data_IF_639495895169
#
_entry.id   IF_639495895169
#
_cell.length_a   1.000
_cell.length_b   1.000
_cell.length_c   1.000
_cell.angle_alpha   90.00
_cell.angle_beta   90.00
_cell.angle_gamma   90.00
#
_symmetry.space_group_name_H-M   'P 1'
#
loop_
_entity.id
_entity.type
_entity.pdbx_description
1 polymer ?
#
# COMPACT_ATOMS: atom_id res chain seq x y z
N UNK A 1 10.21 -2.79 -5.51
CA UNK A 1 10.21 -1.49 -5.69
C UNK A 1 8.67 -1.06 -5.52
N UNK A 2 7.84 0.23 -4.77
CA UNK A 2 6.51 0.34 -4.42
C UNK A 2 6.69 1.17 -6.15
N UNK A 3 5.97 0.34 -7.57
CA UNK A 3 6.42 0.90 -8.53
C UNK A 3 4.94 2.02 -9.17
N UNK A 4 3.89 2.43 -7.80
CA UNK A 4 2.99 2.88 -8.19
C UNK A 4 2.43 4.28 -7.44
N UNK A 5 2.97 4.14 -6.43
CA UNK A 5 3.45 5.66 -5.43
C UNK A 5 4.28 6.13 -5.79
N UNK A 6 4.39 7.82 -5.77
CA UNK A 6 4.89 9.00 -6.06
C UNK A 6 6.03 9.47 -4.81
N UNK A 7 7.66 9.32 -4.53
CA UNK A 7 8.12 9.67 -3.70
C UNK A 7 8.18 10.81 -3.43
N UNK A 8 7.52 11.97 -4.18
CA UNK A 8 7.26 13.21 -4.41
C UNK A 8 6.06 13.22 -3.73
N UNK A 9 5.36 12.86 -3.52
CA UNK A 9 4.02 13.46 -2.85
C UNK A 9 4.66 13.94 -1.15
N UNK A 10 3.83 14.92 -0.98
CA UNK A 10 3.87 15.73 0.65
C UNK A 10 3.41 14.43 1.73
N UNK A 11 2.61 13.98 1.18
CA UNK A 11 1.94 12.97 1.89
C UNK A 11 3.05 11.72 1.67
N UNK A 12 3.93 11.33 1.03
CA UNK A 12 4.58 10.52 0.90
C UNK A 12 5.17 9.47 2.73
N UNK A 13 5.73 10.00 3.37
CA UNK A 13 5.96 9.53 4.42
C UNK A 13 5.23 9.15 5.36
N UNK A 14 4.09 9.90 5.52
CA UNK A 14 2.90 9.61 6.36
C UNK A 14 2.17 8.24 5.71
N UNK A 15 1.63 8.48 4.36
CA UNK A 15 1.38 6.94 3.77
C UNK A 15 2.31 6.04 4.12
N UNK A 16 3.81 5.93 4.16
CA UNK A 16 4.20 4.66 4.12
C UNK A 16 4.63 4.40 5.36
N UNK A 17 4.44 5.39 6.48
CA UNK A 17 4.77 5.28 8.23
C UNK A 17 2.79 4.71 8.37
N UNK A 18 1.80 5.11 7.64
CA UNK A 18 0.37 4.36 7.88
C UNK A 18 0.52 2.81 7.38
N UNK A 19 1.34 2.73 6.41
CA UNK A 19 1.05 1.28 6.19
C UNK A 19 2.08 0.72 6.63
N UNK A 20 3.11 0.78 7.36
CA UNK A 20 4.42 0.50 7.82
C UNK A 20 3.71 -0.56 9.52
N UNK A 21 2.53 0.65 9.87
CA UNK A 21 1.98 0.38 11.24
C UNK A 21 0.76 -0.49 11.08
N UNK A 22 0.36 -0.65 9.54
CA UNK A 22 -0.29 -1.12 9.76
C UNK A 22 0.33 -3.41 9.42
N UNK A 23 1.07 -2.89 8.75
CA UNK A 23 1.82 -4.46 8.62
C UNK A 23 2.74 -4.69 9.45
N UNK A 24 2.98 -3.70 10.57
CA UNK A 24 3.15 -4.11 12.03
C UNK A 24 2.46 -5.25 12.75
N UNK A 25 1.24 -4.29 12.86
CA UNK A 25 0.33 -4.52 13.88
C UNK A 25 -0.97 -5.83 12.68
N UNK A 26 -0.16 -6.86 11.83
CA UNK A 26 -0.76 -7.78 10.92
C UNK A 26 -2.01 -7.61 10.27
N UNK A 27 -2.34 -6.25 10.04
CA UNK A 27 -3.43 -6.20 9.28
C UNK A 27 -2.91 -5.68 7.47
N UNK A 28 -4.50 -5.94 7.23
CA UNK A 28 -4.38 -6.45 5.87
C UNK A 28 -4.80 -4.89 5.27
N UNK A 29 -5.02 -4.29 5.92
CA UNK A 29 -5.26 -3.01 4.75
C UNK A 29 -5.17 -1.69 5.87
N UNK A 30 -5.06 -0.16 5.13
CA UNK A 30 -4.75 1.25 5.97
C UNK A 30 -4.97 2.02 5.70
N UNK A 31 -5.54 3.16 6.57
CA UNK A 31 -6.59 4.04 5.44
C UNK A 31 -5.55 4.78 5.22
N UNK A 32 -5.50 5.29 3.72
CA UNK A 32 -4.88 6.39 2.99
C UNK A 32 -5.29 7.73 3.54
N UNK A 33 -4.05 8.11 4.30
CA UNK A 33 -4.46 9.74 4.45
C UNK A 33 -4.49 10.74 3.43
N UNK A 34 -4.44 10.33 2.49
CA UNK A 34 -4.86 11.46 1.23
C UNK A 34 -5.96 11.16 0.65
N UNK A 35 -6.73 9.71 1.07
CA UNK A 35 -7.63 10.21 0.12
C UNK A 35 -8.38 9.33 0.46
N UNK A 36 -8.53 8.88 2.14
CA UNK A 36 -9.34 8.02 3.10
C UNK A 36 -9.66 7.01 2.66
N UNK A 37 -9.34 6.23 1.63
CA UNK A 37 -9.77 5.07 1.10
C UNK A 37 -8.81 3.97 2.34
N UNK A 38 -9.58 3.00 2.29
CA UNK A 38 -9.10 1.87 1.92
C UNK A 38 -7.56 0.55 1.49
N UNK A 39 -6.52 1.00 1.94
CA UNK A 39 -5.77 -0.03 1.21
C UNK A 39 -5.24 -0.93 1.40
N UNK A 40 -5.15 -2.22 0.69
CA UNK A 40 -4.46 -3.30 0.98
C UNK A 40 -3.01 -3.07 0.89
N UNK A 41 -2.08 -3.88 2.00
CA UNK A 41 -1.12 -3.68 2.37
C UNK A 41 -0.31 -4.82 1.46
N UNK A 42 1.35 -4.45 1.55
CA UNK A 42 2.21 -4.72 0.63
C UNK A 42 2.58 -6.55 1.15
N UNK A 43 2.15 -6.98 2.18
CA UNK A 43 2.24 -8.61 2.73
C UNK A 43 1.13 -9.36 2.33
N UNK A 44 -0.19 -8.30 2.24
CA UNK A 44 -1.22 -9.38 2.06
C UNK A 44 -1.74 -9.37 0.09
N UNK A 45 -1.05 -8.42 -0.53
CA UNK A 45 -0.72 -8.35 -2.19
C UNK A 45 0.24 -9.63 -2.48
N UNK A 46 1.23 -9.82 -1.49
CA UNK A 46 2.17 -10.66 -1.64
C UNK A 46 1.47 -11.92 -1.57
N UNK A 47 1.12 -12.21 -0.38
CA UNK A 47 0.43 -13.54 -0.24
C UNK A 47 -1.01 -14.02 -0.85
N UNK A 48 -1.29 -12.77 -1.74
CA UNK A 48 -2.26 -13.17 -3.21
C UNK A 48 -1.99 -13.79 -4.44
N UNK A 49 -0.60 -13.79 -4.32
CA UNK A 49 0.17 -14.72 -5.61
C UNK A 49 0.05 -13.85 -6.84
N UNK A 50 -0.89 -12.79 -7.44
CA UNK A 50 -1.25 -12.17 -8.61
C UNK A 50 -1.47 -10.91 -8.15
N UNK A 51 -1.37 -10.05 -9.48
CA UNK A 51 -2.13 -8.52 -9.70
C UNK A 51 -3.11 -8.73 -9.53
N UNK A 52 -4.25 -7.98 -8.90
CA UNK A 52 -5.60 -8.06 -9.16
C UNK A 52 -6.46 -6.52 -9.57
N UNK A 53 -5.12 -6.02 -10.40
CA UNK A 53 -5.89 -5.00 -11.20
C UNK A 53 -6.37 -3.16 -10.30
N UNK A 54 -6.57 -3.59 -9.41
CA UNK A 54 -7.42 -2.45 -8.43
C UNK A 54 -6.42 -1.46 -8.21
N UNK A 55 -5.60 -1.35 -8.87
CA UNK A 55 -4.48 0.05 -8.59
C UNK A 55 -3.57 -0.11 -7.69
N UNK A 56 -3.20 -0.82 -6.65
CA UNK A 56 -2.98 -0.60 -5.35
C UNK A 56 -1.06 0.11 -4.96
N UNK A 57 -1.87 0.99 -4.12
CA UNK A 57 0.14 1.70 -4.48
C UNK A 57 1.11 1.06 -3.74
N UNK A 58 0.96 -0.70 -3.13
CA UNK A 58 2.30 -0.74 -2.65
C UNK A 58 1.91 -2.24 -3.45
N UNK A 59 1.33 -2.36 -4.64
CA UNK A 59 1.26 -4.24 -5.06
C UNK A 59 2.82 -4.44 -6.00
N UNK A 60 3.30 -5.94 -5.13
CA UNK A 60 4.45 -6.03 -5.70
C UNK A 60 4.84 -6.56 -6.90
N UNK A 61 3.51 -6.66 -7.29
CA UNK A 61 3.41 -7.48 -8.72
C UNK A 61 3.36 -6.06 -10.01
N UNK A 62 4.26 -6.30 -11.11
CA UNK A 62 3.65 -5.63 -12.61
C UNK A 62 2.59 -5.28 -12.87
N UNK A 63 1.79 -4.34 -13.48
CA UNK A 63 0.50 -4.54 -13.86
C UNK A 63 0.16 -4.89 -14.93
#
# INVERSE_FOLDING_TARGET
>A
MPTKFDNSDPLYEKIMATHDAAVTAGLTEYKDPKTGFSVMTEPFLKAKGFCCKNDCRHCPYPA
#
